data_IF_687061746809
#
_entry.id   IF_687061746809
#
_cell.length_a   1.000
_cell.length_b   1.000
_cell.length_c   1.000
_cell.angle_alpha   90.00
_cell.angle_beta   90.00
_cell.angle_gamma   90.00
#
_symmetry.space_group_name_H-M   'P 1'
#
loop_
_entity.id
_entity.type
_entity.pdbx_description
1 polymer ?
#
# COMPACT_ATOMS: atom_id res chain seq x y z
N UNK A 1 7.58 -1.45 -0.72
CA UNK A 1 7.83 -1.18 -2.38
C UNK A 1 7.20 -2.40 -3.47
N UNK A 2 6.07 -2.67 -2.74
CA UNK A 2 5.29 -3.89 -3.72
C UNK A 2 5.12 -3.69 -4.87
N UNK A 3 4.71 -3.09 -5.29
CA UNK A 3 4.69 -2.98 -6.80
C UNK A 3 5.61 -2.73 -7.80
N UNK A 4 6.59 -2.26 -6.89
CA UNK A 4 7.78 -1.92 -7.74
C UNK A 4 9.01 -3.18 -7.87
N UNK A 5 8.33 -4.14 -6.79
CA UNK A 5 8.92 -5.60 -6.52
C UNK A 5 8.51 -6.90 -7.73
N UNK A 6 6.63 -6.39 -8.20
CA UNK A 6 5.93 -6.82 -8.64
C UNK A 6 6.64 -6.67 -10.37
N UNK A 7 6.78 -5.17 -10.21
CA UNK A 7 6.80 -4.80 -12.18
C UNK A 7 8.64 -5.17 -12.37
N UNK A 8 9.60 -4.86 -11.26
CA UNK A 8 10.98 -5.41 -11.38
C UNK A 8 11.39 -3.54 -12.37
N UNK A 9 12.63 -4.44 -13.28
CA UNK A 9 12.81 -3.24 -14.53
C UNK A 9 11.62 -2.89 -15.25
N UNK A 10 10.79 -3.08 -15.31
CA UNK A 10 9.11 -2.43 -15.80
C UNK A 10 8.18 -1.69 -14.93
N UNK A 11 9.06 -0.87 -14.05
CA UNK A 11 8.67 -0.01 -12.94
C UNK A 11 7.50 0.73 -13.50
N UNK A 12 8.10 1.79 -14.66
CA UNK A 12 7.52 2.74 -15.14
C UNK A 12 6.26 2.60 -15.95
N UNK A 13 4.89 3.14 -15.84
CA UNK A 13 3.55 2.84 -16.84
C UNK A 13 3.95 2.52 -18.38
N UNK A 14 4.59 3.26 -18.99
CA UNK A 14 5.03 3.05 -20.35
C UNK A 14 5.57 1.28 -20.50
N UNK A 15 6.58 1.06 -20.01
CA UNK A 15 7.60 0.00 -19.90
C UNK A 15 6.55 -1.30 -19.49
N UNK A 16 6.20 -1.16 -17.69
CA UNK A 16 4.94 -2.32 -17.53
C UNK A 16 3.82 -2.56 -18.71
N UNK A 17 3.12 -1.45 -19.46
CA UNK A 17 2.08 -1.27 -20.51
C UNK A 17 2.78 -2.68 -21.91
N UNK A 18 3.87 -2.73 -21.83
CA UNK A 18 4.61 -3.53 -22.70
C UNK A 18 5.19 -5.21 -22.43
N UNK A 19 4.73 -5.03 -21.06
CA UNK A 19 5.12 -6.55 -20.36
C UNK A 19 3.98 -7.53 -20.68
N UNK A 20 4.24 -8.66 -21.53
CA UNK A 20 3.36 -9.98 -21.85
C UNK A 20 2.25 -9.79 -20.91
N UNK A 21 0.94 -10.25 -21.03
CA UNK A 21 0.15 -10.51 -20.14
C UNK A 21 0.38 -11.99 -18.90
N UNK A 22 0.42 -12.95 -19.78
CA UNK A 22 1.00 -14.24 -19.26
C UNK A 22 2.44 -13.97 -18.20
N UNK A 23 3.36 -13.08 -18.63
CA UNK A 23 4.07 -12.44 -17.86
C UNK A 23 3.79 -11.82 -16.75
N UNK A 24 2.94 -10.90 -16.96
CA UNK A 24 2.61 -10.16 -15.85
C UNK A 24 1.59 -10.89 -14.40
N UNK A 25 1.10 -12.53 -15.39
CA UNK A 25 0.09 -13.08 -14.28
C UNK A 25 0.83 -13.76 -13.65
N UNK A 26 2.34 -14.47 -14.35
CA UNK A 26 3.31 -15.41 -13.58
C UNK A 26 3.72 -14.61 -12.09
N UNK A 27 4.04 -13.60 -12.47
CA UNK A 27 4.47 -12.46 -11.71
C UNK A 27 4.01 -12.40 -10.04
N UNK A 28 2.32 -11.77 -10.73
CA UNK A 28 1.67 -11.82 -9.50
C UNK A 28 1.46 -13.19 -8.58
N UNK A 29 1.14 -14.97 -9.35
CA UNK A 29 1.02 -15.75 -8.92
C UNK A 29 2.09 -15.95 -7.95
N UNK A 30 3.21 -15.64 -8.39
CA UNK A 30 4.57 -15.84 -7.76
C UNK A 30 4.34 -14.78 -6.59
N UNK A 31 4.42 -13.19 -6.24
CA UNK A 31 4.41 -12.61 -5.13
C UNK A 31 2.98 -13.32 -4.40
N UNK A 32 2.05 -13.48 -4.62
CA UNK A 32 0.82 -13.92 -3.96
C UNK A 32 1.15 -14.94 -3.07
N UNK A 33 1.93 -16.47 -3.83
CA UNK A 33 2.83 -17.17 -3.09
C UNK A 33 4.05 -16.63 -1.76
N UNK A 34 4.79 -15.91 -2.22
CA UNK A 34 5.03 -15.30 -1.90
C UNK A 34 4.74 -14.67 -0.21
N UNK A 35 4.25 -13.72 -0.28
CA UNK A 35 3.22 -13.31 0.87
C UNK A 35 2.26 -14.55 1.42
N UNK A 36 1.87 -15.01 0.75
CA UNK A 36 1.08 -15.93 1.71
C UNK A 36 2.41 -16.84 2.53
N UNK A 37 2.72 -16.82 1.92
CA UNK A 37 3.98 -17.60 2.92
C UNK A 37 4.97 -17.15 3.93
N UNK A 38 5.06 -15.71 3.99
CA UNK A 38 5.70 -15.00 4.92
C UNK A 38 4.42 -15.04 5.91
N UNK A 39 2.95 -14.46 5.69
CA UNK A 39 1.94 -14.57 6.71
C UNK A 39 1.75 -16.38 7.78
N UNK A 40 2.23 -17.20 6.44
CA UNK A 40 2.14 -18.37 7.74
C UNK A 40 3.17 -18.53 8.52
N UNK A 41 4.59 -18.33 8.26
CA UNK A 41 5.80 -17.89 9.01
C UNK A 41 5.12 -16.89 10.40
N UNK A 42 5.12 -15.25 9.95
CA UNK A 42 4.22 -15.02 11.20
C UNK A 42 3.17 -15.28 11.84
N UNK A 43 2.07 -16.32 11.30
CA UNK A 43 1.15 -16.48 11.89
C UNK A 43 1.64 -17.94 13.45
N UNK A 44 2.31 -18.48 12.57
CA UNK A 44 3.09 -19.79 13.06
C UNK A 44 4.19 -19.36 14.07
N UNK A 45 5.11 -18.02 14.29
CA UNK A 45 5.79 -16.98 15.58
C UNK A 45 4.81 -16.79 16.46
N UNK A 46 3.86 -16.48 15.98
CA UNK A 46 2.74 -15.64 17.25
C UNK A 46 2.07 -16.83 17.90
N UNK A 47 2.17 -17.90 17.46
CA UNK A 47 1.73 -19.45 17.80
C UNK A 47 2.42 -19.49 19.07
N UNK A 48 3.98 -19.62 18.46
CA UNK A 48 4.80 -20.32 19.32
C UNK A 48 5.55 -19.13 20.28
N UNK A 49 5.01 -17.94 20.58
CA UNK A 49 5.81 -16.69 21.85
C UNK A 49 4.13 -16.71 22.08
N UNK A 50 4.03 -17.15 23.30
CA UNK A 50 2.09 -16.89 23.56
C UNK A 50 2.29 -15.80 24.96
N UNK A 51 3.76 -15.60 25.46
CA UNK A 51 3.89 -14.39 26.14
C UNK A 51 4.61 -13.10 26.39
N UNK A 52 4.43 -13.10 24.89
CA UNK A 52 5.25 -11.57 23.90
C UNK A 52 4.43 -10.81 24.49
N UNK A 53 4.28 -9.27 25.08
CA UNK A 53 4.17 -8.22 24.96
C UNK A 53 3.76 -7.44 23.65
N UNK A 54 4.93 -7.76 22.64
CA UNK A 54 5.06 -7.22 21.67
C UNK A 54 3.67 -8.19 20.45
N UNK A 55 3.32 -7.21 19.70
CA UNK A 55 2.15 -7.96 18.38
C UNK A 55 3.19 -7.56 17.39
N UNK A 56 2.84 -8.45 16.70
CA UNK A 56 4.05 -8.62 14.92
C UNK A 56 2.59 -8.32 14.21
N UNK A 57 2.79 -7.52 13.46
CA UNK A 57 1.60 -7.61 12.29
C UNK A 57 2.38 -7.37 10.97
N UNK A 58 1.85 -8.13 9.50
CA UNK A 58 2.47 -8.36 8.43
C UNK A 58 1.40 -7.18 7.74
N UNK A 59 2.26 -6.44 7.47
CA UNK A 59 1.84 -5.30 6.16
C UNK A 59 2.09 -5.27 4.57
N UNK A 60 1.54 -5.57 3.72
CA UNK A 60 1.48 -5.62 2.20
C UNK A 60 1.73 -4.41 1.94
N UNK A 61 2.57 -4.00 1.22
CA UNK A 61 2.58 -2.49 0.42
C UNK A 61 2.02 -2.64 -1.01
N UNK A 62 1.40 -1.22 -1.06
CA UNK A 62 1.05 -1.14 -2.54
C UNK A 62 1.33 0.44 -2.95
N UNK A 63 1.71 0.52 -4.18
CA UNK A 63 2.50 2.03 -4.52
C UNK A 63 1.75 2.26 -5.82
N UNK A 64 0.93 1.33 -6.20
CA UNK A 64 0.10 1.85 -7.88
C UNK A 64 -0.91 1.70 -7.63
N UNK A 65 -1.91 2.37 -6.73
CA UNK A 65 -3.12 1.84 -6.34
C UNK A 65 -4.17 3.18 -7.37
N UNK A 66 -4.03 4.14 -7.44
CA UNK A 66 -5.00 4.83 -8.42
C UNK A 66 -4.86 3.92 -9.50
N UNK A 67 -3.91 3.80 -10.30
CA UNK A 67 -3.77 3.31 -11.63
C UNK A 67 -4.19 1.66 -11.92
N UNK A 68 -4.22 1.05 -10.43
CA UNK A 68 -4.80 0.02 -9.74
C UNK A 68 -6.47 0.20 -9.96
N UNK A 69 -6.98 0.88 -9.95
CA UNK A 69 -8.49 1.55 -9.85
C UNK A 69 -8.76 1.52 -11.10
N UNK A 70 -8.10 2.07 -12.14
CA UNK A 70 -8.41 2.22 -13.92
C UNK A 70 -7.98 0.94 -14.23
N UNK A 71 -7.92 -0.12 -13.41
CA UNK A 71 -7.69 -1.70 -14.28
C UNK A 71 -5.96 -2.22 -14.42
N UNK A 72 -4.80 -1.12 -14.61
CA UNK A 72 -4.09 -1.95 -14.90
C UNK A 72 -3.36 -2.65 -13.52
N UNK A 73 -2.54 -4.08 -13.86
CA UNK A 73 -2.70 -4.55 -12.92
C UNK A 73 -1.39 -4.49 -11.88
N UNK A 74 -1.74 -4.46 -10.94
CA UNK A 74 -0.74 -3.53 -9.45
C UNK A 74 -1.41 -4.83 -8.71
N UNK A 75 -0.14 -4.63 -7.75
CA UNK A 75 -0.41 -5.31 -6.10
C UNK A 75 -1.66 -5.17 -5.82
N UNK A 76 -2.58 -3.39 -5.60
CA UNK A 76 -3.80 -3.48 -4.87
C UNK A 76 -4.82 -4.47 -5.57
N UNK A 77 -4.94 -4.37 -7.22
CA UNK A 77 -6.44 -5.18 -7.52
C UNK A 77 -5.23 -6.74 -8.18
N UNK A 78 -4.83 -7.01 -8.09
CA UNK A 78 -4.20 -8.29 -8.71
C UNK A 78 -3.33 -9.50 -8.05
N UNK A 79 -2.52 -8.68 -6.61
CA UNK A 79 -2.53 -9.50 -5.54
C UNK A 79 -2.99 -9.80 -4.24
N UNK A 80 -3.58 -8.42 -3.86
CA UNK A 80 -4.08 -8.11 -2.68
C UNK A 80 -5.35 -9.04 -2.12
N UNK A 81 -6.80 -9.24 -3.41
CA UNK A 81 -7.47 -9.99 -3.34
C UNK A 81 -7.48 -11.39 -3.11
N UNK A 82 -5.91 -11.70 -3.44
CA UNK A 82 -5.49 -13.41 -2.95
C UNK A 82 -4.53 -13.81 -1.96
N UNK A 83 -4.29 -13.00 -1.57
CA UNK A 83 -3.71 -12.99 -0.32
C UNK A 83 -3.87 -12.73 1.48
N UNK A 84 -3.59 -13.26 2.32
CA UNK A 84 -3.88 -12.95 3.59
C UNK A 84 -2.77 -12.43 4.16
N UNK A 85 -2.98 -10.99 4.58
CA UNK A 85 -2.24 -10.26 5.54
C UNK A 85 -3.02 -9.41 6.46
N UNK A 86 -2.34 -9.08 7.35
CA UNK A 86 -2.87 -7.97 8.82
C UNK A 86 -3.21 -6.46 8.06
N UNK A 87 -2.47 -6.21 7.53
CA UNK A 87 -2.27 -4.72 7.25
C UNK A 87 -2.18 -4.43 5.58
N UNK A 88 -2.45 -3.68 4.66
CA UNK A 88 -1.88 -3.07 3.52
C UNK A 88 -1.72 -1.53 3.72
N UNK A 89 -0.53 -1.37 3.92
CA UNK A 89 0.71 0.20 3.59
C UNK A 89 0.65 0.78 2.02
N UNK A 90 -0.17 1.93 2.15
CA UNK A 90 0.07 2.29 0.95
C UNK A 90 1.00 3.40 1.04
N UNK A 91 2.04 3.26 0.24
CA UNK A 91 2.67 4.59 -0.29
C UNK A 91 2.36 5.26 -1.22
N UNK A 92 1.44 6.59 -0.56
CA UNK A 92 0.57 7.11 -1.03
C UNK A 92 0.61 8.10 -2.12
N UNK A 93 2.26 8.20 -2.82
CA UNK A 93 2.15 9.50 -3.51
C UNK A 93 1.04 9.35 -5.02
N UNK A 94 0.66 8.17 -5.51
CA UNK A 94 0.08 8.35 -6.55
C UNK A 94 -1.54 9.30 -6.03
N UNK A 95 -1.84 8.94 -4.72
CA UNK A 95 -3.50 9.60 -4.49
C UNK A 95 -3.16 10.80 -3.26
N UNK A 96 -1.97 11.74 -3.94
CA UNK A 96 -1.92 13.06 -3.06
C UNK A 96 -2.29 13.97 -3.58
N UNK A 97 -3.04 14.01 -5.08
CA UNK A 97 -3.79 14.68 -5.97
C UNK A 97 -4.79 15.68 -4.97
N UNK A 98 -5.38 15.00 -4.23
CA UNK A 98 -6.60 15.98 -3.48
C UNK A 98 -7.33 14.58 -2.38
N UNK A 99 -7.94 15.26 -1.39
CA UNK A 99 -8.19 14.29 -0.17
C UNK A 99 -9.66 13.49 -1.11
N UNK A 100 -9.94 13.67 -2.43
CA UNK A 100 -10.71 12.95 -3.29
C UNK A 100 -10.28 11.43 -3.47
N UNK A 101 -8.85 11.71 -3.87
CA UNK A 101 -8.28 10.69 -4.55
C UNK A 101 -7.93 9.76 -3.38
N UNK A 102 -7.10 10.28 -2.19
CA UNK A 102 -6.72 9.84 -1.08
C UNK A 102 -7.81 8.64 -0.43
N UNK A 103 -9.49 9.50 -0.35
CA UNK A 103 -10.34 8.37 -0.38
C UNK A 103 -10.59 7.32 -1.32
N UNK A 104 -10.64 7.28 -2.39
CA UNK A 104 -10.83 6.84 -3.48
C UNK A 104 -10.01 5.60 -3.31
N UNK A 105 -8.45 5.94 -3.11
CA UNK A 105 -7.49 4.53 -3.13
C UNK A 105 -7.57 4.04 -1.71
N UNK A 106 -8.10 4.74 -0.69
CA UNK A 106 -8.56 3.64 0.76
C UNK A 106 -9.58 2.79 0.45
N UNK A 107 -10.79 3.26 0.06
CA UNK A 107 -11.86 2.65 -0.45
C UNK A 107 -11.48 1.00 -1.22
N UNK A 108 -10.55 1.53 -2.41
CA UNK A 108 -10.13 0.65 -3.37
C UNK A 108 -9.63 -0.90 -2.37
N UNK A 109 -8.41 0.02 -1.91
CA UNK A 109 -7.36 -0.88 -1.06
C UNK A 109 -8.55 -1.64 0.39
N UNK A 110 -9.41 -1.29 0.70
CA UNK A 110 -10.05 -1.50 1.54
C UNK A 110 -11.04 -2.62 0.94
N UNK A 111 -11.88 -2.79 -0.09
CA UNK A 111 -12.55 -3.70 -0.81
C UNK A 111 -11.58 -4.55 -1.37
N UNK A 112 -10.56 -4.49 -1.74
CA UNK A 112 -9.11 -5.70 -2.37
C UNK A 112 -8.74 -6.42 -1.35
N UNK A 113 -8.83 -5.89 -0.33
CA UNK A 113 -8.27 -6.50 1.30
C UNK A 113 -9.34 -7.19 1.69
N UNK A 114 -9.52 -8.69 1.49
CA UNK A 114 -10.39 -9.74 1.27
C UNK A 114 -10.30 -10.34 2.43
N UNK A 115 -8.97 -10.88 2.74
CA UNK A 115 -8.48 -11.22 3.74
C UNK A 115 -7.65 -11.04 4.84
N UNK A 116 -8.40 -10.19 5.24
CA UNK A 116 -7.86 -9.40 6.62
C UNK A 116 -7.00 -10.97 8.11
N UNK A 117 -5.82 -10.62 8.39
CA UNK A 117 -5.30 -11.51 9.42
C UNK A 117 -6.17 -11.27 10.74
N UNK A 118 -5.06 -10.36 11.56
CA UNK A 118 -5.17 -9.82 12.83
C UNK A 118 -6.66 -9.37 13.22
N UNK A 119 -7.41 -8.53 11.73
CA UNK A 119 -7.84 -6.89 12.20
C UNK A 119 -9.50 -7.42 11.05
N UNK A 120 -10.21 -8.74 10.87
CA UNK A 120 -11.10 -9.07 10.45
C UNK A 120 -12.41 -7.27 10.60
N UNK A 121 -12.89 -7.05 12.26
CA UNK A 121 -13.61 -6.15 11.57
C UNK A 121 -13.09 -5.05 11.66
N UNK A 122 -12.09 -4.49 11.26
CA UNK A 122 -11.20 -3.10 11.40
C UNK A 122 -10.81 -2.75 10.26
N UNK A 123 -10.51 -1.11 9.66
CA UNK A 123 -9.92 -0.55 8.87
C UNK A 123 -7.91 -1.24 8.77
N UNK A 124 -8.01 -1.71 8.02
CA UNK A 124 -6.71 -2.28 7.71
C UNK A 124 -5.78 -1.46 6.68
N UNK A 125 -6.48 -0.84 6.29
CA UNK A 125 -5.16 0.44 5.37
C UNK A 125 -5.11 1.30 6.19
N UNK A 126 -3.70 1.14 6.34
CA UNK A 126 -2.74 2.56 6.54
C UNK A 126 -1.78 3.52 5.25
N UNK A 127 -1.45 4.02 6.14
CA UNK A 127 -0.76 5.35 5.06
C UNK A 127 0.62 5.33 5.32
N UNK A 128 1.47 4.20 4.91
CA UNK A 128 2.38 3.69 5.19
C UNK A 128 3.72 4.96 4.80
N UNK A 129 3.93 5.63 3.45
CA UNK A 129 4.31 7.12 3.33
C UNK A 129 3.29 7.76 2.74
N UNK A 130 3.60 9.18 3.09
CA UNK A 130 2.82 10.12 2.66
C UNK A 130 3.76 11.84 3.03
N UNK A 131 4.06 12.44 2.00
CA UNK A 131 5.07 13.59 2.02
C UNK A 131 5.33 14.27 0.36
N UNK A 132 5.31 15.91 0.64
CA UNK A 132 5.23 16.49 -0.88
C UNK A 132 6.83 16.79 -0.72
N UNK A 133 7.19 16.97 -2.17
CA UNK A 133 8.91 17.85 -2.00
C UNK A 133 8.41 19.78 -2.14
N UNK A 134 8.24 20.33 -0.84
CA UNK A 134 8.24 21.48 -0.69
C UNK A 134 8.72 22.30 -1.33
N UNK A 135 9.70 22.31 -1.54
CA UNK A 135 10.79 23.27 -2.76
C UNK A 135 10.13 23.05 -4.22
N UNK A 136 9.48 22.21 -4.74
CA UNK A 136 8.67 22.12 -6.17
C UNK A 136 7.21 22.35 -5.68
N UNK A 137 6.88 22.31 -4.83
CA UNK A 137 5.58 22.42 -4.99
C UNK A 137 4.93 24.08 -5.63
N UNK A 138 3.63 23.65 -6.24
CA UNK A 138 3.16 25.23 -6.82
C UNK A 138 1.85 25.67 -6.10
N UNK A 139 1.57 24.85 -4.92
CA UNK A 139 0.03 24.49 -4.28
C UNK A 139 0.96 24.77 -2.86
N UNK A 140 -0.40 25.46 -1.83
CA UNK A 140 0.30 25.54 -0.52
C UNK A 140 0.06 24.01 0.15
N UNK A 141 1.34 23.19 0.75
CA UNK A 141 1.48 22.08 1.02
C UNK A 141 0.68 21.74 2.78
N UNK A 142 0.55 22.60 3.67
CA UNK A 142 0.33 22.59 4.85
C UNK A 142 -1.39 22.52 4.65
N UNK A 143 -2.09 23.47 3.77
CA UNK A 143 -3.30 22.80 3.51
C UNK A 143 -3.61 22.02 2.63
N UNK A 144 -3.21 21.89 1.60
CA UNK A 144 -3.15 20.43 1.11
C UNK A 144 -3.27 19.09 2.09
N UNK A 145 -2.18 19.10 3.43
CA UNK A 145 -1.69 17.86 3.06
C UNK A 145 -2.90 18.07 4.97
N UNK A 146 -3.05 18.72 5.66
CA UNK A 146 -4.11 18.77 6.29
C UNK A 146 -5.27 18.38 5.54
N UNK A 147 -6.00 18.78 4.58
CA UNK A 147 -7.02 17.93 3.50
C UNK A 147 -7.37 16.50 3.51
N UNK A 148 -6.24 15.97 3.17
CA UNK A 148 -5.49 14.69 3.50
C UNK A 148 -5.91 13.81 4.61
N UNK A 149 -5.30 14.57 5.88
CA UNK A 149 -4.97 13.65 7.09
C UNK A 149 -6.36 14.11 7.70
N UNK A 150 -7.27 15.24 7.07
CA UNK A 150 -8.79 14.75 7.77
C UNK A 150 -9.61 13.82 7.28
N UNK A 151 -8.97 13.47 5.97
CA UNK A 151 -9.79 12.35 5.30
C UNK A 151 -9.29 11.13 5.66
N UNK A 152 -7.90 11.08 6.19
CA UNK A 152 -7.76 9.86 6.60
C UNK A 152 -8.85 9.45 7.94
N UNK A 153 -8.30 10.23 8.50
CA UNK A 153 -8.89 10.00 10.26
C UNK A 153 -10.74 10.41 10.03
N UNK A 154 -11.19 10.72 9.34
CA UNK A 154 -12.55 10.21 8.76
C UNK A 154 -12.79 9.15 8.49
N UNK A 155 -12.00 7.98 7.77
CA UNK A 155 -12.23 6.89 7.11
C UNK A 155 -11.27 6.06 8.33
N UNK A 156 -10.75 6.11 9.57
CA UNK A 156 -10.48 5.49 10.49
C UNK A 156 -9.25 5.11 10.07
N UNK A 157 -8.43 5.42 9.11
CA UNK A 157 -7.37 5.16 9.22
C UNK A 157 -6.23 5.06 10.35
N UNK A 158 -5.61 3.63 11.07
CA UNK A 158 -4.69 3.57 12.40
C UNK A 158 -3.73 3.93 12.46
N UNK A 159 -2.68 4.08 11.39
CA UNK A 159 -1.06 4.68 10.71
C UNK A 159 -1.14 5.29 9.71
N UNK A 160 -0.64 6.83 10.25
CA UNK A 160 -0.61 7.76 8.71
C UNK A 160 1.34 8.00 9.48
N UNK A 161 2.31 7.61 8.42
CA UNK A 161 3.80 7.86 8.52
C UNK A 161 3.96 8.86 7.50
N UNK A 162 4.68 10.06 8.14
CA UNK A 162 5.16 10.96 7.13
C UNK A 162 6.49 10.52 6.78
N UNK A 163 6.68 10.90 5.11
CA UNK A 163 8.19 10.36 4.52
C UNK A 163 8.13 11.97 4.01
N UNK A 164 9.71 12.87 4.72
CA UNK A 164 10.21 12.74 6.00
C UNK A 164 10.43 13.68 6.23
N UNK A 165 10.93 14.09 7.11
CA UNK A 165 11.42 15.41 8.69
C UNK A 165 12.50 15.87 7.64
N UNK A 166 13.06 14.78 7.54
CA UNK A 166 14.91 15.42 7.01
C UNK A 166 14.89 14.87 5.73
N UNK A 167 14.89 15.10 4.38
CA UNK A 167 15.29 14.52 3.61
C UNK A 167 16.95 15.21 3.07
N UNK A 168 17.78 14.47 3.23
CA UNK A 168 19.36 14.12 2.25
C UNK A 168 18.91 13.88 0.51
N UNK A 169 17.95 14.13 0.00
CA UNK A 169 18.11 13.47 -1.28
C UNK A 169 18.44 15.29 -2.25
N UNK A 170 19.86 14.91 -2.80
CA UNK A 170 20.39 16.31 -3.34
C UNK A 170 19.15 17.13 -4.37
N UNK A 171 19.79 18.15 -4.16
CA UNK A 171 18.13 19.45 -4.93
C UNK A 171 18.41 19.43 -6.67
#
# INVERSE_FOLDING_TARGET
EGDWILRGPANKEDKWAKVPEDVKKLRCENFIKWINSRQEAIDKARESVKNSKCKVYHALEANKVMVGIDGVVSVSNSVLPFVKVDLVSWSSYDGLKSAKDMERGIKHLSEMHRNKGAFPEKQTVMIGEIGFQEQVANFDVAERMKSIYDKCLEMDVPYIIYWEIYCNEPK
#
